data_IF_563587766147
#
_entry.id   IF_563587766147
#
_cell.length_a   1.000
_cell.length_b   1.000
_cell.length_c   1.000
_cell.angle_alpha   90.00
_cell.angle_beta   90.00
_cell.angle_gamma   90.00
#
_symmetry.space_group_name_H-M   'P 1'
#
loop_
_entity.id
_entity.type
_entity.pdbx_description
1 polymer ?
#
# COMPACT_ATOMS: atom_id res chain seq x y z
N UNK A 1 -1.37 54.08 1.25
CA UNK A 1 -0.62 52.55 0.57
C UNK A 1 -1.59 51.62 1.85
N UNK A 2 -2.94 50.91 0.77
CA UNK A 2 -3.67 50.07 1.63
C UNK A 2 -2.72 49.06 2.24
N UNK A 3 -2.92 48.98 3.41
CA UNK A 3 -2.34 47.88 4.88
C UNK A 3 -2.78 47.06 4.79
N UNK A 4 -2.89 46.10 3.55
CA UNK A 4 -3.85 44.63 3.87
C UNK A 4 -3.46 43.90 4.95
N UNK A 5 -4.81 43.89 5.76
CA UNK A 5 -4.48 42.90 7.33
C UNK A 5 -4.42 41.15 6.94
N UNK A 6 -3.51 40.88 7.31
CA UNK A 6 -3.15 39.59 7.05
C UNK A 6 -4.30 38.81 7.27
N UNK A 7 -5.86 38.90 7.78
CA UNK A 7 -6.79 38.20 7.38
C UNK A 7 -7.37 38.62 5.80
N UNK A 8 -6.99 39.81 5.34
CA UNK A 8 -7.68 40.40 4.06
C UNK A 8 -6.81 39.27 2.96
N UNK A 9 -5.11 39.17 3.21
CA UNK A 9 -4.64 38.38 2.41
C UNK A 9 -4.60 37.10 2.42
N UNK A 10 -4.98 36.19 3.61
CA UNK A 10 -5.25 34.84 3.62
C UNK A 10 -6.35 34.85 2.86
N UNK A 11 -7.75 35.72 3.03
CA UNK A 11 -8.98 35.27 2.18
C UNK A 11 -8.83 35.19 0.93
N UNK A 12 -7.66 36.54 0.48
CA UNK A 12 -7.40 36.49 -1.00
C UNK A 12 -6.57 35.20 -1.45
N UNK A 13 -5.70 34.55 -1.12
CA UNK A 13 -4.88 33.62 -1.04
C UNK A 13 -5.26 32.39 -1.36
N UNK A 14 -6.76 31.91 -0.43
CA UNK A 14 -7.29 31.08 -0.20
C UNK A 14 -8.21 31.00 -1.57
N UNK A 15 -8.73 32.33 -1.75
CA UNK A 15 -9.95 32.28 -3.13
C UNK A 15 -9.15 31.74 -4.40
N UNK A 16 -7.73 32.22 -4.74
CA UNK A 16 -7.19 32.00 -5.46
C UNK A 16 -6.71 30.12 -5.79
N UNK A 17 -6.52 30.08 -4.73
CA UNK A 17 -5.65 28.58 -4.26
C UNK A 17 -6.91 27.77 -3.52
N UNK A 18 -8.09 27.38 -4.15
CA UNK A 18 -8.73 26.02 -3.72
C UNK A 18 -8.07 25.00 -2.77
N UNK A 19 -7.30 24.64 -3.29
CA UNK A 19 -6.66 23.24 -2.71
C UNK A 19 -5.73 23.58 -1.89
N UNK A 20 -5.97 24.60 -1.13
CA UNK A 20 -4.56 25.08 0.07
C UNK A 20 -5.46 24.46 1.64
N UNK A 21 -6.92 24.62 1.49
CA UNK A 21 -7.55 23.92 2.31
C UNK A 21 -8.30 22.93 2.04
N UNK A 22 -8.36 21.61 3.08
CA UNK A 22 -8.58 20.91 2.26
C UNK A 22 -9.74 20.24 3.62
N UNK A 23 -10.70 19.18 3.09
CA UNK A 23 -11.66 18.98 3.75
C UNK A 23 -11.54 18.35 5.62
N UNK A 24 -9.95 17.84 5.28
CA UNK A 24 -9.44 17.42 6.99
C UNK A 24 -9.02 18.65 7.92
N UNK A 25 -9.34 19.92 7.53
CA UNK A 25 -8.16 21.22 7.81
C UNK A 25 -8.97 21.18 9.44
N UNK A 26 -8.34 21.89 10.04
CA UNK A 26 -9.66 22.24 11.37
C UNK A 26 -9.29 23.59 11.20
N UNK A 27 -10.56 24.39 11.26
CA UNK A 27 -9.95 25.71 12.19
C UNK A 27 -9.50 25.82 13.78
N UNK A 28 -8.81 26.83 13.21
CA UNK A 28 -8.03 27.08 14.60
C UNK A 28 -8.54 28.59 15.01
N UNK A 29 -8.48 28.79 16.19
CA UNK A 29 -8.49 30.36 16.79
C UNK A 29 -7.19 30.23 17.63
N UNK A 30 -7.20 31.60 17.33
CA UNK A 30 -5.95 31.98 18.15
C UNK A 30 -6.27 32.53 18.94
N UNK A 31 -5.11 32.04 20.32
CA UNK A 31 -5.60 32.26 21.84
C UNK A 31 -5.38 33.69 22.05
N UNK A 32 -4.42 34.46 21.48
CA UNK A 32 -3.95 36.21 21.31
C UNK A 32 -4.59 36.64 19.93
N UNK A 33 -4.58 38.12 20.08
CA UNK A 33 -4.05 39.17 18.90
C UNK A 33 -3.32 38.48 18.44
N UNK A 34 -3.24 38.64 17.01
CA UNK A 34 -2.14 38.83 15.92
C UNK A 34 -1.24 40.51 16.49
N UNK A 35 -0.19 40.29 16.93
CA UNK A 35 0.74 41.42 17.13
C UNK A 35 2.00 40.97 16.18
N UNK A 36 2.30 42.41 15.14
CA UNK A 36 3.13 42.40 14.31
C UNK A 36 4.23 43.62 14.61
N UNK A 37 5.55 43.09 14.79
CA UNK A 37 6.24 44.62 15.28
C UNK A 37 6.84 45.48 14.06
N UNK A 38 6.80 46.40 14.59
CA UNK A 38 6.69 47.67 13.54
C UNK A 38 7.47 47.74 12.39
N UNK A 39 9.05 46.98 13.13
CA UNK A 39 10.30 46.68 12.49
C UNK A 39 9.61 45.83 11.01
N UNK A 40 8.60 45.30 11.02
CA UNK A 40 8.12 44.60 9.24
C UNK A 40 7.60 45.36 8.51
N UNK A 41 7.06 46.75 9.14
CA UNK A 41 7.07 47.48 8.33
C UNK A 41 8.06 48.58 8.00
N UNK A 42 9.24 48.34 8.21
CA UNK A 42 10.23 49.49 7.98
C UNK A 42 11.30 48.74 8.05
N UNK A 43 12.00 49.52 7.02
CA UNK A 43 13.08 48.24 5.98
C UNK A 43 12.84 47.87 4.86
N UNK A 44 13.85 48.02 3.96
CA UNK A 44 14.08 46.74 2.80
C UNK A 44 14.29 45.63 3.55
N UNK A 45 13.36 44.61 3.42
CA UNK A 45 13.26 43.33 4.23
C UNK A 45 14.18 42.21 3.08
N UNK A 46 13.89 42.92 1.66
CA UNK A 46 14.00 41.73 0.57
C UNK A 46 15.75 40.90 0.78
N UNK A 47 16.34 41.03 1.48
CA UNK A 47 17.54 40.30 1.40
C UNK A 47 17.54 39.22 2.96
N UNK A 48 16.71 39.80 3.75
CA UNK A 48 17.01 38.85 5.10
C UNK A 48 16.02 37.94 5.04
N UNK A 49 14.76 37.53 4.37
CA UNK A 49 13.87 36.46 4.43
C UNK A 49 14.21 35.68 2.99
N UNK A 50 15.03 36.04 2.04
CA UNK A 50 15.33 34.93 1.31
C UNK A 50 16.22 34.12 1.83
N UNK A 51 15.93 32.32 1.75
CA UNK A 51 16.97 31.36 2.63
C UNK A 51 18.23 32.28 1.74
N UNK A 52 19.64 31.72 1.88
CA UNK A 52 20.62 31.84 1.11
C UNK A 52 20.04 30.46 -0.36
N UNK A 53 20.22 30.92 -1.13
CA UNK A 53 19.81 30.36 -2.46
C UNK A 53 20.58 28.87 -2.45
N UNK A 54 19.84 27.62 -2.28
CA UNK A 54 20.23 26.41 -1.84
C UNK A 54 21.44 26.63 -2.90
N UNK A 55 22.62 26.12 -2.08
CA UNK A 55 24.22 25.84 -3.04
C UNK A 55 23.58 25.35 -4.43
N UNK A 56 24.16 25.73 -6.00
CA UNK A 56 23.57 25.09 -6.60
C UNK A 56 23.84 23.90 -6.66
N UNK A 57 23.28 22.66 -6.90
CA UNK A 57 23.36 21.49 -7.09
C UNK A 57 24.96 21.27 -7.56
N UNK A 58 25.91 20.72 -6.67
CA UNK A 58 27.12 20.39 -6.68
C UNK A 58 27.87 19.65 -7.97
N UNK A 59 26.44 18.77 -8.85
CA UNK A 59 26.49 18.48 -9.77
C UNK A 59 25.44 18.07 -10.55
N UNK A 60 25.66 19.03 -11.55
CA UNK A 60 24.54 19.11 -12.72
C UNK A 60 25.15 17.69 -13.43
N UNK A 61 24.03 16.93 -13.48
CA UNK A 61 24.11 15.83 -13.91
C UNK A 61 24.02 16.24 -15.39
N UNK A 62 24.49 16.12 -16.77
CA UNK A 62 24.47 16.61 -17.88
C UNK A 62 23.14 15.69 -18.43
N UNK A 63 22.79 16.50 -19.41
CA UNK A 63 21.37 15.61 -19.95
C UNK A 63 21.91 14.10 -20.44
N UNK A 64 23.06 14.21 -21.36
CA UNK A 64 23.41 12.88 -21.71
C UNK A 64 24.06 12.13 -20.67
N UNK A 65 24.36 12.41 -19.40
CA UNK A 65 24.65 11.58 -18.17
C UNK A 65 23.16 10.83 -17.64
N UNK A 66 22.13 11.97 -17.98
CA UNK A 66 20.91 11.47 -17.11
C UNK A 66 20.24 10.29 -18.24
N UNK A 67 20.55 10.61 -19.88
CA UNK A 67 19.53 9.64 -20.46
C UNK A 67 20.88 8.46 -19.96
N UNK A 68 22.39 8.39 -20.10
CA UNK A 68 22.93 7.06 -19.57
C UNK A 68 22.11 6.18 -18.87
N UNK A 69 22.14 6.77 -17.60
CA UNK A 69 22.02 5.80 -16.45
C UNK A 69 20.12 5.92 -16.28
N UNK A 70 19.55 6.64 -16.76
CA UNK A 70 18.03 6.00 -17.56
C UNK A 70 18.01 4.68 -17.67
N UNK A 71 18.91 4.44 -19.08
CA UNK A 71 18.61 3.19 -20.09
C UNK A 71 19.22 2.34 -19.38
N UNK A 72 20.31 2.46 -18.60
CA UNK A 72 21.03 1.26 -18.06
C UNK A 72 20.02 0.87 -16.77
N UNK A 73 19.10 1.78 -16.25
CA UNK A 73 18.00 1.22 -15.36
C UNK A 73 17.02 0.58 -15.66
N UNK A 74 16.44 0.99 -17.27
CA UNK A 74 15.31 0.66 -17.51
C UNK A 74 15.22 -1.01 -18.43
N UNK A 75 16.70 -1.28 -18.85
CA UNK A 75 17.65 -2.42 -18.86
C UNK A 75 17.18 -3.16 -17.79
N UNK A 76 18.08 -2.92 -16.64
CA UNK A 76 18.43 -3.53 -15.33
C UNK A 76 16.64 -4.15 -15.15
N UNK A 77 16.21 -3.09 -15.30
CA UNK A 77 14.31 -3.22 -14.56
C UNK A 77 13.52 -4.26 -15.67
N UNK A 78 14.03 -4.17 -16.97
CA UNK A 78 13.32 -5.26 -17.82
C UNK A 78 14.13 -6.31 -17.46
N UNK A 79 15.37 -6.67 -17.68
CA UNK A 79 15.60 -8.41 -17.22
C UNK A 79 15.11 -8.72 -15.51
N UNK A 80 14.92 -7.48 -14.58
CA UNK A 80 14.54 -7.99 -13.35
C UNK A 80 13.01 -8.74 -13.51
N UNK A 81 12.13 -7.64 -14.28
CA UNK A 81 10.60 -8.02 -14.30
C UNK A 81 10.71 -9.71 -14.87
N UNK A 82 11.61 -10.12 -15.90
CA UNK A 82 11.26 -11.51 -16.68
C UNK A 82 11.65 -12.25 -15.42
N UNK A 83 12.53 -12.02 -14.52
CA UNK A 83 12.90 -13.14 -13.44
C UNK A 83 11.58 -13.11 -12.63
N UNK A 84 11.14 -12.05 -12.31
CA UNK A 84 9.75 -12.17 -11.22
C UNK A 84 8.33 -12.87 -12.24
N UNK A 85 8.19 -12.76 -13.05
CA UNK A 85 7.34 -13.26 -14.23
C UNK A 85 7.38 -14.58 -14.28
N UNK A 86 8.86 -15.17 -14.04
CA UNK A 86 9.23 -16.81 -14.04
C UNK A 86 8.65 -16.99 -12.52
N UNK A 87 9.20 -16.47 -11.61
CA UNK A 87 8.65 -17.12 -10.32
C UNK A 87 6.95 -16.70 -10.23
N UNK A 88 6.48 -16.00 -10.98
CA UNK A 88 4.90 -15.64 -10.62
C UNK A 88 4.96 -17.31 -11.47
N UNK A 89 4.77 -17.59 -12.47
CA UNK A 89 4.29 -18.62 -13.58
C UNK A 89 4.52 -20.22 -12.67
N UNK A 90 6.22 -19.96 -11.97
CA UNK A 90 6.26 -21.17 -11.20
C UNK A 90 5.45 -21.64 -10.22
N UNK A 91 4.94 -20.51 -8.90
CA UNK A 91 3.84 -20.53 -8.17
C UNK A 91 2.60 -20.67 -8.39
N UNK A 92 2.18 -20.24 -9.78
CA UNK A 92 0.81 -20.66 -9.99
C UNK A 92 0.41 -22.20 -10.30
N UNK A 93 1.99 -22.55 -11.27
CA UNK A 93 1.97 -23.99 -11.26
C UNK A 93 1.89 -24.52 -10.18
N UNK A 94 2.61 -24.41 -8.80
CA UNK A 94 2.82 -24.86 -7.74
C UNK A 94 1.08 -25.50 -6.70
N UNK A 95 0.65 -24.02 -6.90
CA UNK A 95 -1.01 -23.98 -6.39
C UNK A 95 -1.83 -24.90 -6.90
N UNK A 96 -1.55 -24.70 -8.43
CA UNK A 96 -2.94 -25.42 -9.29
C UNK A 96 -2.49 -26.66 -9.05
N UNK A 97 -1.13 -27.47 -8.77
CA UNK A 97 -1.00 -28.58 -8.49
C UNK A 97 -1.49 -29.13 -7.12
N UNK A 98 -1.50 -28.06 -5.55
CA UNK A 98 -1.43 -28.04 -4.85
C UNK A 98 -3.01 -28.91 -4.92
N UNK A 99 -4.21 -28.47 -5.22
CA UNK A 99 -5.27 -28.29 -5.71
C UNK A 99 -5.62 -29.43 -6.24
N UNK A 100 -4.78 -30.31 -6.51
CA UNK A 100 -5.16 -30.99 -7.36
C UNK A 100 -4.57 -32.96 -6.32
N UNK A 101 -3.90 -32.70 -5.24
CA UNK A 101 -3.54 -33.45 -3.98
C UNK A 101 -4.22 -33.97 -2.94
N UNK A 102 -5.60 -32.48 -2.84
CA UNK A 102 -6.51 -32.42 -2.25
C UNK A 102 -7.83 -33.22 -2.44
N UNK A 103 -7.73 -34.30 -3.37
CA UNK A 103 -9.16 -34.81 -4.18
C UNK A 103 -8.63 -35.94 -4.41
N UNK A 104 -7.27 -36.57 -3.85
CA UNK A 104 -6.77 -38.45 -3.97
C UNK A 104 -6.36 -38.82 -2.66
N UNK A 105 -7.49 -38.88 -1.53
CA UNK A 105 -7.72 -39.50 -0.57
C UNK A 105 -8.43 -40.84 -0.99
N UNK A 106 -7.42 -41.96 -1.17
CA UNK A 106 -7.99 -43.45 -1.76
C UNK A 106 -9.21 -44.17 -0.69
N UNK A 107 -10.42 -44.48 -1.81
CA UNK A 107 -11.17 -45.58 -1.04
C UNK A 107 -10.19 -46.99 -0.53
N UNK A 108 -10.05 -47.32 0.32
CA UNK A 108 -9.98 -48.11 1.34
C UNK A 108 -10.20 -49.26 0.27
N UNK A 109 -9.43 -50.38 0.14
CA UNK A 109 -9.87 -51.84 -0.31
C UNK A 109 -10.03 -52.32 1.12
N UNK A 110 -11.05 -53.16 1.32
CA UNK A 110 -11.13 -54.40 2.35
C UNK A 110 -12.73 -54.76 1.67
N UNK A 111 -12.94 -55.26 0.44
CA UNK A 111 -13.82 -56.13 1.00
C UNK A 111 -13.55 -57.55 1.19
N UNK A 112 -14.02 -57.92 1.99
CA UNK A 112 -14.09 -59.50 2.38
C UNK A 112 -14.91 -59.93 2.01
N UNK A 113 -14.70 -61.10 0.98
CA UNK A 113 -15.34 -62.10 0.09
C UNK A 113 -16.17 -63.11 1.22
N UNK A 114 -17.07 -62.95 2.01
CA UNK A 114 -17.80 -64.32 2.67
C UNK A 114 -19.20 -63.88 2.32
N UNK A 115 -19.83 -65.41 1.69
CA UNK A 115 -21.18 -65.60 1.28
C UNK A 115 -22.60 -65.13 2.12
N UNK A 116 -23.36 -64.25 1.12
CA UNK A 116 -24.82 -64.87 1.66
C UNK A 116 -25.69 -65.71 1.17
N UNK A 117 -25.92 -66.38 1.69
CA UNK A 117 -27.70 -67.79 2.11
C UNK A 117 -27.17 -68.70 2.96
N UNK A 118 -27.98 -68.60 3.71
CA UNK A 118 -29.74 -68.86 3.83
C UNK A 118 -30.27 -69.15 5.20
N UNK A 119 -31.19 -68.75 5.26
CA UNK A 119 -32.09 -69.04 6.80
C UNK A 119 -31.81 -70.11 7.15
N UNK A 120 -32.23 -69.63 8.68
CA UNK A 120 -33.34 -70.69 9.03
C UNK A 120 -33.35 -71.32 11.16
N UNK A 121 -34.11 -71.03 11.89
CA UNK A 121 -34.58 -71.52 12.63
C UNK A 121 -33.27 -71.84 14.26
N UNK A 122 -34.11 -71.86 15.30
CA UNK A 122 -35.66 -71.79 16.27
C UNK A 122 -34.98 -71.46 17.49
N UNK A 123 -35.99 -70.83 18.37
CA UNK A 123 -36.26 -70.28 19.67
C UNK A 123 -35.40 -71.50 20.75
N UNK A 124 -34.71 -70.50 21.68
CA UNK A 124 -35.19 -71.67 23.10
C UNK A 124 -34.45 -70.48 23.79
N UNK A 125 -35.65 -70.00 24.63
CA UNK A 125 -35.86 -69.45 26.25
C UNK A 125 -34.44 -69.95 26.98
N UNK A 126 -34.35 -69.04 27.84
CA UNK A 126 -33.28 -69.79 28.99
C UNK A 126 -32.93 -68.10 30.27
N UNK A 127 -34.14 -67.48 30.62
CA UNK A 127 -33.70 -66.61 31.86
C UNK A 127 -32.41 -66.07 32.57
N UNK A 128 -32.72 -64.65 33.25
CA UNK A 128 -31.76 -63.67 33.51
C UNK A 128 -31.27 -64.34 34.68
N UNK A 129 -30.63 -64.08 35.84
CA UNK A 129 -30.33 -64.63 37.16
C UNK A 129 -29.21 -63.51 37.55
N UNK A 130 -29.75 -62.65 37.98
CA UNK A 130 -28.98 -61.58 39.11
C UNK A 130 -27.39 -61.56 39.61
#
# INVERSE_FOLDING_TARGET
MPIAFPTLLCGIILSQHPGICVSTDVPCKRESALSLDYRLFEGTHAADIAPPFVKKPTGVLTRKQMIADLKDISKALGENKFKIDRVIQALEHEEEAVAVEHEEAQPHDNAVDDIGDDMQGEDTDGSPDI
#
